data_IF_162258189464
#
_entry.id   IF_162258189464
#
_cell.length_a   1.000
_cell.length_b   1.000
_cell.length_c   1.000
_cell.angle_alpha   90.00
_cell.angle_beta   90.00
_cell.angle_gamma   90.00
#
_symmetry.space_group_name_H-M   'P 1'
#
loop_
_entity.id
_entity.type
_entity.pdbx_description
1 polymer ?
#
# COMPACT_ATOMS: atom_id res chain seq x y z
N UNK A 1 16.48 4.68 -2.84
CA UNK A 1 16.21 4.33 -4.39
C UNK A 1 15.34 5.99 -4.24
N UNK A 2 14.87 6.41 -3.51
CA UNK A 2 14.24 8.14 -3.33
C UNK A 2 15.76 8.65 -3.83
N UNK A 3 16.93 9.05 -3.83
CA UNK A 3 17.52 9.76 -4.13
C UNK A 3 18.00 9.48 -5.60
N UNK A 4 17.59 8.61 -6.25
CA UNK A 4 17.50 8.09 -7.61
C UNK A 4 16.55 7.91 -8.67
N UNK A 5 15.07 8.37 -7.77
CA UNK A 5 13.92 7.73 -8.71
C UNK A 5 12.87 8.34 -8.47
N UNK A 6 12.89 10.07 -7.30
CA UNK A 6 12.50 10.53 -6.54
C UNK A 6 11.23 10.32 -5.45
N UNK A 7 10.48 11.14 -5.18
CA UNK A 7 9.72 10.99 -3.66
C UNK A 7 8.56 9.80 -4.26
N UNK A 8 7.94 9.55 -5.41
CA UNK A 8 7.03 8.87 -6.09
C UNK A 8 7.67 7.54 -6.84
N UNK A 9 7.83 6.54 -7.03
CA UNK A 9 8.60 5.38 -7.78
C UNK A 9 7.89 4.06 -7.59
N UNK A 10 7.89 2.93 -8.82
CA UNK A 10 7.01 1.91 -8.85
C UNK A 10 8.44 0.72 -8.29
N UNK A 11 7.77 -0.19 -7.62
CA UNK A 11 8.39 -1.67 -7.85
C UNK A 11 7.50 -2.73 -7.88
N UNK A 12 8.50 -3.57 -8.48
CA UNK A 12 7.75 -4.95 -8.66
C UNK A 12 8.46 -5.55 -7.26
N UNK A 13 7.37 -5.91 -6.64
CA UNK A 13 8.14 -6.84 -5.50
C UNK A 13 7.71 -8.60 -5.47
N UNK A 14 8.46 -9.16 -5.86
CA UNK A 14 7.76 -10.56 -6.27
C UNK A 14 6.84 -10.52 -7.55
N UNK A 15 5.50 -10.73 -7.18
CA UNK A 15 4.29 -10.66 -7.90
C UNK A 15 3.61 -9.87 -7.48
N UNK A 16 4.06 -8.81 -7.10
CA UNK A 16 2.78 -8.11 -6.76
C UNK A 16 3.56 -6.17 -7.17
N UNK A 17 3.07 -5.37 -7.90
CA UNK A 17 3.67 -4.23 -8.41
C UNK A 17 3.03 -3.35 -7.20
N UNK A 18 4.11 -2.27 -6.42
CA UNK A 18 4.32 -1.43 -5.72
C UNK A 18 4.61 -0.22 -5.67
N UNK A 19 3.89 1.41 -5.73
CA UNK A 19 4.01 2.00 -5.60
C UNK A 19 4.85 2.38 -3.86
N UNK A 20 5.77 3.32 -3.80
CA UNK A 20 6.52 3.72 -2.55
C UNK A 20 6.51 5.29 -2.65
N UNK A 21 6.00 5.78 -1.56
CA UNK A 21 5.59 7.41 -1.31
C UNK A 21 7.10 7.72 -0.46
N UNK A 22 7.36 8.77 -0.13
CA UNK A 22 8.50 8.99 0.18
C UNK A 22 8.64 10.90 0.42
N UNK A 23 8.22 11.05 1.83
CA UNK A 23 8.47 12.57 1.94
C UNK A 23 7.16 13.45 2.64
N UNK A 24 6.86 14.58 2.96
CA UNK A 24 5.73 15.04 3.57
C UNK A 24 4.37 15.29 2.44
N UNK A 25 5.11 15.88 1.41
CA UNK A 25 4.00 15.89 0.58
C UNK A 25 3.16 15.02 0.18
N UNK A 26 3.89 13.91 -0.55
CA UNK A 26 3.52 12.58 -1.06
C UNK A 26 2.32 11.91 -0.45
N UNK A 27 3.18 11.42 0.83
CA UNK A 27 2.39 11.07 1.97
C UNK A 27 1.21 11.88 2.48
N UNK A 28 1.15 12.81 2.29
CA UNK A 28 -0.16 13.42 2.72
C UNK A 28 -0.81 13.61 1.36
N UNK A 29 -0.59 13.78 0.20
CA UNK A 29 -1.82 13.95 -0.60
C UNK A 29 -2.34 12.47 -1.07
N UNK A 30 -1.39 11.22 -1.18
CA UNK A 30 -2.13 9.57 -0.81
C UNK A 30 -2.85 9.28 0.47
N UNK A 31 -2.35 9.77 1.82
CA UNK A 31 -2.97 9.48 3.42
C UNK A 31 -4.42 10.26 3.43
N UNK A 32 -4.27 11.60 3.27
CA UNK A 32 -5.38 12.32 3.70
C UNK A 32 -6.20 13.32 2.43
N UNK A 33 -5.18 13.26 1.27
CA UNK A 33 -6.28 13.78 0.12
C UNK A 33 -7.03 12.76 -0.32
N UNK A 34 -6.23 12.00 -0.59
CA UNK A 34 -6.69 10.54 -1.32
C UNK A 34 -6.84 9.52 -0.45
N UNK A 35 -7.70 9.80 0.69
CA UNK A 35 -8.07 8.92 1.72
C UNK A 35 -9.11 8.02 1.42
N UNK A 36 -9.97 8.05 0.68
CA UNK A 36 -10.61 7.64 0.15
C UNK A 36 -10.59 6.25 -0.51
N UNK A 37 -9.65 6.23 -1.38
CA UNK A 37 -8.84 5.57 -2.35
C UNK A 37 -8.03 4.59 -1.95
N UNK A 38 -7.19 5.21 -0.56
CA UNK A 38 -5.31 4.78 -0.22
C UNK A 38 -6.13 3.78 1.46
N UNK A 39 -6.91 4.07 1.89
CA UNK A 39 -7.38 3.47 3.41
C UNK A 39 -7.19 2.26 3.45
N UNK A 40 -7.42 0.98 2.25
CA UNK A 40 -7.64 -0.07 2.03
C UNK A 40 -6.46 -0.73 2.79
N UNK A 41 -6.32 -2.45 3.03
CA UNK A 41 -5.09 -2.79 3.25
C UNK A 41 -5.03 -4.08 1.77
N UNK A 42 -3.48 -4.62 1.67
CA UNK A 42 -3.71 -5.49 0.74
C UNK A 42 -4.15 -7.08 1.18
N UNK A 43 -4.81 -7.44 0.61
CA UNK A 43 -5.03 -9.08 1.04
C UNK A 43 -3.77 -10.25 1.69
N UNK A 44 -4.28 -10.26 2.48
CA UNK A 44 -2.98 -11.12 3.50
C UNK A 44 -3.64 -12.53 3.85
N UNK A 45 -3.10 -13.59 2.33
CA UNK A 45 -4.02 -14.95 2.70
C UNK A 45 -3.95 -15.42 4.33
N UNK A 46 -2.42 -15.20 4.94
CA UNK A 46 -2.15 -15.98 6.28
C UNK A 46 -3.46 -15.25 6.97
N UNK A 47 -4.14 -14.61 6.80
CA UNK A 47 -5.23 -13.70 7.71
C UNK A 47 -6.57 -14.83 7.64
N UNK A 48 -6.82 -15.49 6.86
CA UNK A 48 -7.60 -16.77 6.62
C UNK A 48 -7.29 -17.93 7.61
N UNK A 49 -6.35 -18.34 7.70
CA UNK A 49 -6.26 -19.58 8.44
C UNK A 49 -5.99 -18.50 10.00
N UNK A 50 -6.42 -17.46 10.68
CA UNK A 50 -6.31 -17.12 11.65
C UNK A 50 -7.95 -16.64 12.06
N UNK A 51 -9.05 -16.68 11.09
CA UNK A 51 -10.26 -16.72 10.70
C UNK A 51 -10.84 -15.64 10.66
N UNK A 52 -9.92 -14.34 10.12
CA UNK A 52 -10.19 -13.43 9.88
C UNK A 52 -11.20 -13.05 8.03
N UNK A 53 -10.89 -14.30 7.62
CA UNK A 53 -11.58 -14.34 6.06
C UNK A 53 -13.08 -14.11 6.16
N UNK A 54 -13.13 -13.95 5.10
CA UNK A 54 -14.88 -13.90 4.36
C UNK A 54 -15.46 -15.16 5.08
N UNK A 55 -15.29 -15.82 5.39
CA UNK A 55 -16.31 -16.94 6.25
C UNK A 55 -16.14 -16.62 7.80
N UNK A 56 -15.64 -15.70 8.13
CA UNK A 56 -15.42 -15.61 9.47
C UNK A 56 -17.10 -14.60 10.18
N UNK A 57 -17.89 -14.36 9.38
CA UNK A 57 -19.20 -13.54 9.86
C UNK A 57 -20.16 -14.37 10.14
#
# INVERSE_FOLDING_TARGET
>A
LQGRFGNVFSLELAWTPVVVLNGLEAVREALVHRSEDTADRPPMPVYDHLGFGPESQ
#
